data_IF_165292592129
#
_entry.id   IF_165292592129
#
_cell.length_a   1.000
_cell.length_b   1.000
_cell.length_c   1.000
_cell.angle_alpha   90.00
_cell.angle_beta   90.00
_cell.angle_gamma   90.00
#
_symmetry.space_group_name_H-M   'P 1'
#
loop_
_entity.id
_entity.type
_entity.pdbx_description
1 polymer ?
#
# COMPACT_ATOMS: atom_id res chain seq x y z
N UNK A 1 -0.95 -21.77 8.81
CA UNK A 1 -2.39 -21.91 8.69
C UNK A 1 -2.41 -20.62 7.61
N UNK A 2 -2.64 -21.21 6.55
CA UNK A 2 -3.28 -20.21 5.12
C UNK A 2 -4.40 -19.43 5.36
N UNK A 3 -5.12 -18.95 5.77
CA UNK A 3 -5.89 -18.14 6.02
C UNK A 3 -6.72 -18.17 4.93
N UNK A 4 -7.72 -19.01 4.65
CA UNK A 4 -8.84 -18.73 3.35
C UNK A 4 -9.11 -17.51 3.02
N UNK A 5 -8.85 -16.87 2.28
CA UNK A 5 -9.42 -15.03 1.42
C UNK A 5 -10.92 -15.16 1.49
N UNK A 6 -12.31 -15.39 2.20
CA UNK A 6 -13.30 -15.75 1.97
C UNK A 6 -14.22 -13.72 1.57
N UNK A 7 -12.97 -13.28 0.80
CA UNK A 7 -13.15 -12.19 0.83
C UNK A 7 -15.10 -11.65 -0.14
N UNK A 8 -16.18 -11.73 0.06
CA UNK A 8 -17.28 -10.97 -0.28
C UNK A 8 -16.94 -9.39 -0.52
N UNK A 9 -15.81 -8.62 -0.26
CA UNK A 9 -15.80 -7.39 -0.70
C UNK A 9 -15.62 -7.35 -2.31
N UNK A 10 -17.12 -5.81 -2.58
CA UNK A 10 -17.30 -6.15 -4.04
C UNK A 10 -16.34 -4.89 -4.22
N UNK A 11 -15.37 -4.35 -4.78
CA UNK A 11 -14.51 -3.82 -5.35
C UNK A 11 -15.21 -2.62 -6.24
N UNK A 12 -15.32 -1.13 -6.37
CA UNK A 12 -14.83 -0.62 -7.48
C UNK A 12 -14.40 -0.49 -8.70
N UNK A 13 -14.50 -0.35 -9.22
CA UNK A 13 -12.93 0.06 -10.70
C UNK A 13 -11.86 0.68 -10.23
N UNK A 14 -11.78 1.80 -9.12
CA UNK A 14 -11.57 2.72 -9.00
C UNK A 14 -10.60 2.15 -7.87
N UNK A 15 -11.14 1.37 -6.51
CA UNK A 15 -10.83 0.72 -5.57
C UNK A 15 -9.52 -0.52 -6.10
N UNK A 16 -9.92 -1.01 -7.10
CA UNK A 16 -9.13 -2.26 -7.44
C UNK A 16 -7.83 -1.63 -8.61
N UNK A 17 -7.73 -0.17 -8.78
CA UNK A 17 -6.63 0.34 -9.17
C UNK A 17 -5.92 0.73 -8.11
N UNK A 18 -6.89 1.63 -6.85
CA UNK A 18 -5.98 1.76 -5.42
C UNK A 18 -5.35 0.78 -4.86
N UNK A 19 -6.03 -0.58 -4.96
CA UNK A 19 -5.09 -1.33 -4.43
C UNK A 19 -4.06 -1.74 -5.02
N UNK A 20 -4.28 -2.50 -6.26
CA UNK A 20 -3.28 -2.68 -7.24
C UNK A 20 -1.84 -1.31 -7.11
N UNK A 21 -2.27 -0.35 -6.85
CA UNK A 21 -1.21 0.75 -6.46
C UNK A 21 -0.45 0.73 -4.66
N UNK A 22 -1.33 0.70 -4.20
CA UNK A 22 -1.25 0.16 -2.72
C UNK A 22 0.07 -1.24 -2.57
N UNK A 23 -0.28 -2.24 -3.33
CA UNK A 23 0.41 -3.64 -2.98
C UNK A 23 1.58 -3.04 -3.98
N UNK A 24 2.11 -2.65 -5.01
CA UNK A 24 2.78 -2.43 -5.75
C UNK A 24 4.22 -1.51 -4.92
N UNK A 25 3.25 -0.24 -4.08
CA UNK A 25 4.26 0.12 -3.79
C UNK A 25 5.08 -0.77 -2.34
N UNK A 26 4.12 -1.26 -1.92
CA UNK A 26 4.35 -2.86 -0.27
C UNK A 26 5.26 -3.56 -1.30
N UNK A 27 4.99 -3.93 -2.48
CA UNK A 27 6.12 -4.80 -3.35
C UNK A 27 7.58 -4.14 -3.38
N UNK A 28 7.73 -3.07 -3.59
CA UNK A 28 9.49 -2.28 -3.85
C UNK A 28 9.42 -1.93 -2.63
N UNK A 29 8.98 -1.58 -1.38
CA UNK A 29 9.35 -1.72 0.03
C UNK A 29 9.73 -2.49 1.11
N UNK A 30 9.69 -4.00 0.12
CA UNK A 30 9.63 -5.09 0.81
C UNK A 30 10.97 -5.57 1.26
N UNK A 31 11.90 -5.34 0.44
CA UNK A 31 13.46 -5.43 1.06
C UNK A 31 13.55 -4.05 1.98
N UNK A 32 13.04 -3.65 2.50
CA UNK A 32 13.59 -2.62 3.34
C UNK A 32 13.25 -2.34 5.05
N UNK A 33 13.70 -2.20 5.97
CA UNK A 33 13.21 -2.29 7.40
C UNK A 33 11.67 -1.77 7.75
N UNK A 34 11.12 -1.41 6.25
CA UNK A 34 9.87 -0.46 7.09
C UNK A 34 8.70 -2.07 7.00
N UNK A 35 7.86 -1.93 8.22
CA UNK A 35 6.57 -2.59 8.97
C UNK A 35 5.18 -1.68 8.56
N UNK A 36 4.13 -2.88 7.59
CA UNK A 36 2.96 -1.81 7.54
C UNK A 36 2.32 -2.25 8.58
N UNK A 37 1.24 -1.00 8.93
CA UNK A 37 0.72 -1.61 10.21
C UNK A 37 -0.63 -1.12 9.96
N UNK A 38 -1.36 -0.48 10.82
CA UNK A 38 -3.08 0.47 10.68
C UNK A 38 -3.72 -0.84 9.43
N UNK A 39 -5.01 -0.09 9.74
CA UNK A 39 -6.07 -0.30 8.84
C UNK A 39 -5.49 -1.33 7.41
N UNK A 40 -4.28 -0.65 6.99
CA UNK A 40 -4.19 -0.99 5.79
C UNK A 40 -3.33 -2.67 5.44
N UNK A 41 -2.94 -2.57 6.87
CA UNK A 41 -2.43 -4.19 7.25
C UNK A 41 -3.45 -5.14 7.40
N UNK A 42 -4.28 -5.15 8.28
CA UNK A 42 -5.65 -5.72 8.21
C UNK A 42 -6.23 -6.22 6.98
N UNK A 43 -6.05 -5.25 6.24
CA UNK A 43 -6.98 -5.27 5.04
C UNK A 43 -6.13 -6.18 4.06
N UNK A 44 -5.02 -6.09 3.73
CA UNK A 44 -3.67 -6.49 2.79
C UNK A 44 -3.61 -8.05 3.24
N UNK A 45 -2.99 -7.80 4.79
CA UNK A 45 -2.22 -9.18 5.27
C UNK A 45 -3.44 -10.04 5.94
N UNK A 46 -4.65 -9.88 6.80
CA UNK A 46 -5.23 -10.55 7.31
C UNK A 46 -6.69 -10.94 6.70
N UNK A 47 -7.11 -10.00 5.72
CA UNK A 47 -8.83 -10.22 5.01
C UNK A 47 -9.56 -9.64 5.98
N UNK A 48 -9.40 -7.79 6.25
CA UNK A 48 -10.73 -7.20 6.45
C UNK A 48 -11.51 -7.36 5.49
N UNK A 49 -12.92 -7.11 6.03
CA UNK A 49 -14.06 -7.21 4.83
C UNK A 49 -14.43 -6.00 4.58
N UNK A 50 -13.82 -4.86 4.92
CA UNK A 50 -13.81 -3.30 4.40
C UNK A 50 -12.63 -2.58 3.40
N UNK A 51 -12.70 -2.11 2.77
CA UNK A 51 -11.85 -1.27 2.03
C UNK A 51 -10.61 -0.35 2.94
N UNK A 52 -9.68 -0.18 2.62
CA UNK A 52 -8.38 0.49 3.24
C UNK A 52 -7.97 0.94 2.32
N UNK A 53 -7.59 2.29 2.71
CA UNK A 53 -7.16 3.59 1.56
C UNK A 53 -5.89 3.78 1.75
N UNK A 54 -5.60 3.69 2.87
CA UNK A 54 -4.20 4.25 3.47
C UNK A 54 -2.69 3.14 3.77
N UNK A 55 -1.98 3.70 3.87
CA UNK A 55 -0.35 2.89 3.54
C UNK A 55 0.10 3.15 5.03
N UNK A 56 -0.10 3.00 6.13
CA UNK A 56 0.43 3.13 7.56
C UNK A 56 1.97 2.44 7.99
N UNK A 57 3.39 3.15 8.25
CA UNK A 57 4.11 2.22 8.39
C UNK A 57 4.84 2.31 9.53
N UNK A 58 5.42 1.90 9.93
CA UNK A 58 6.89 2.49 10.76
C UNK A 58 8.24 1.89 10.24
N UNK A 59 8.97 2.50 10.52
CA UNK A 59 10.41 2.32 10.55
C UNK A 59 11.68 2.96 11.20
N UNK A 60 12.61 2.21 11.59
CA UNK A 60 13.41 2.35 12.06
C UNK A 60 14.74 3.22 11.65
N UNK A 61 15.16 3.34 10.91
CA UNK A 61 16.14 4.34 9.79
C UNK A 61 15.70 4.95 8.22
N UNK A 62 15.84 6.19 8.40
CA UNK A 62 15.33 7.41 7.08
C UNK A 62 15.58 6.10 5.99
N UNK A 63 14.52 6.25 4.41
CA UNK A 63 14.53 5.80 3.50
C UNK A 63 14.50 6.55 2.12
N UNK A 64 15.17 6.41 1.02
CA UNK A 64 14.36 7.08 -0.19
C UNK A 64 12.91 6.82 -0.40
N UNK A 65 11.94 7.31 0.17
CA UNK A 65 11.03 7.03 -0.03
C UNK A 65 10.30 7.56 -0.80
N UNK A 66 10.62 8.73 -1.27
CA UNK A 66 10.26 9.39 -2.97
C UNK A 66 10.26 8.79 -4.03
N UNK A 67 12.10 8.06 -3.78
CA UNK A 67 12.27 7.22 -5.01
C UNK A 67 11.91 5.72 -5.33
N UNK A 68 11.24 5.26 -4.18
CA UNK A 68 10.71 4.28 -4.46
C UNK A 68 9.14 4.42 -4.46
N UNK A 69 8.39 5.33 -4.41
CA UNK A 69 7.15 5.15 -4.72
C UNK A 69 7.44 5.93 -6.43
N UNK A 70 8.19 6.03 -6.67
CA UNK A 70 8.21 6.42 -8.12
C UNK A 70 8.29 5.50 -8.96
N UNK A 71 9.15 4.71 -8.25
CA UNK A 71 9.17 3.17 -9.23
C UNK A 71 8.61 2.38 -9.09
N UNK A 72 7.62 2.24 -8.01
CA UNK A 72 6.35 1.44 -8.11
C UNK A 72 5.57 1.48 -8.81
N UNK A 73 5.01 2.83 -10.10
CA UNK A 73 3.68 2.34 -10.49
C UNK A 73 3.41 1.04 -11.38
N UNK A 74 2.78 0.53 -11.26
CA UNK A 74 2.16 -0.37 -11.71
C UNK A 74 1.98 -0.17 -13.35
N UNK A 75 1.33 -1.12 -14.45
CA UNK A 75 1.02 -1.16 -15.33
C UNK A 75 -0.77 -0.80 -15.72
N UNK A 76 -0.56 0.61 -16.09
CA UNK A 76 -2.17 1.33 -16.36
C UNK A 76 -2.11 1.97 -14.92
N UNK A 77 -1.52 2.42 -14.57
CA UNK A 77 -1.19 3.27 -13.62
C UNK A 77 -0.43 4.53 -14.13
N UNK A 78 -0.40 6.02 -13.78
CA UNK A 78 0.92 6.50 -13.96
C UNK A 78 0.81 7.64 -12.25
N UNK A 79 1.76 7.41 -12.20
CA UNK A 79 2.00 8.43 -10.65
C UNK A 79 2.40 9.98 -11.24
N UNK A 80 1.54 10.89 -11.73
CA UNK A 80 2.07 12.39 -12.28
C UNK A 80 2.63 13.27 -11.15
N UNK A 81 2.24 13.09 -9.84
CA UNK A 81 2.56 14.37 -8.68
C UNK A 81 2.86 13.40 -7.21
N UNK A 82 3.44 13.42 -6.46
CA UNK A 82 3.58 13.50 -5.11
C UNK A 82 3.53 14.43 -4.46
N UNK A 83 2.91 14.32 -3.62
CA UNK A 83 2.62 16.56 -2.62
C UNK A 83 3.20 15.42 -1.40
N UNK A 84 4.01 16.14 -1.01
CA UNK A 84 4.91 15.72 0.51
C UNK A 84 4.29 17.01 1.35
N UNK A 85 3.47 16.94 2.48
CA UNK A 85 3.35 17.71 3.77
C UNK A 85 4.30 17.25 4.33
N UNK A 86 5.38 18.91 4.83
CA UNK A 86 6.05 18.37 6.24
C UNK A 86 5.07 19.04 7.06
N UNK A 87 5.02 18.59 8.39
CA UNK A 87 4.58 18.36 9.35
C UNK A 87 5.83 19.17 10.30
N UNK A 88 5.75 20.63 10.51
CA UNK A 88 6.34 21.45 11.40
C UNK A 88 6.16 20.60 12.83
#
# INVERSE_FOLDING_TARGET
METQKSNNLILTERNRYHEKLMVSILQNLAETPLTLKGGGAVYLGYGLNCFSEDLDCDLSKKLNLLGKIKSSSPQGIIIDEINVQKRY
#
